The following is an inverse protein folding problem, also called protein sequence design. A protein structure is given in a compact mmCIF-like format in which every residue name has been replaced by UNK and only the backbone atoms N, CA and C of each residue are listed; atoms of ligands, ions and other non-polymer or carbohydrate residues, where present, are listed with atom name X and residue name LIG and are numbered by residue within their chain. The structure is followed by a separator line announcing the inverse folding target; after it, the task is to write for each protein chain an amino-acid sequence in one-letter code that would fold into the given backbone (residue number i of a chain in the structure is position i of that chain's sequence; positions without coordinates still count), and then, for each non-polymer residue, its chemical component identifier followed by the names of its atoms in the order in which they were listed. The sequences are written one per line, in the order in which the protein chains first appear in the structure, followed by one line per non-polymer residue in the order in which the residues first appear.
data_IF_078162686884
#
_entry.id   IF_078162686884
#
_cell.length_a   1.000
_cell.length_b   1.000
_cell.length_c   1.000
_cell.angle_alpha   90.00
_cell.angle_beta   90.00
_cell.angle_gamma   90.00
#
_symmetry.space_group_name_H-M   'P 1'
#
loop_
_entity.id
_entity.type
_entity.pdbx_description
1 polymer ?
#
# COMPACT_ATOMS: atom_id res chain seq x y z
N UNK A 1 65.46 -73.70 62.31
CA UNK A 1 66.11 -72.34 63.16
C UNK A 1 66.74 -71.49 62.43
N UNK A 2 65.98 -69.79 63.21
CA UNK A 2 66.48 -68.64 62.94
C UNK A 2 67.18 -67.46 61.72
N UNK A 3 66.40 -66.85 61.50
CA UNK A 3 65.83 -65.30 61.97
C UNK A 3 66.20 -64.19 60.83
N UNK A 4 64.93 -63.34 61.16
CA UNK A 4 65.35 -61.82 60.88
C UNK A 4 65.21 -61.32 59.77
N UNK A 5 64.44 -59.93 59.88
CA UNK A 5 63.78 -59.66 58.05
C UNK A 5 64.38 -59.06 57.10
N UNK A 6 64.12 -58.24 56.34
CA UNK A 6 64.44 -57.09 55.54
C UNK A 6 63.22 -56.69 54.46
N UNK A 7 62.67 -55.10 54.86
CA UNK A 7 61.85 -54.27 54.23
C UNK A 7 62.06 -54.47 52.70
N UNK A 8 60.73 -54.15 51.76
CA UNK A 8 60.78 -53.09 50.85
C UNK A 8 59.56 -53.47 50.07
N UNK A 9 58.22 -52.45 50.41
CA UNK A 9 56.95 -52.23 49.59
C UNK A 9 56.93 -52.26 48.13
N UNK A 10 55.61 -52.87 47.63
CA UNK A 10 54.91 -51.48 46.89
C UNK A 10 53.39 -52.09 47.37
N UNK A 11 52.21 -51.11 47.30
CA UNK A 11 51.37 -50.44 47.22
C UNK A 11 49.79 -51.20 47.32
N UNK A 12 48.82 -51.02 48.20
CA UNK A 12 47.45 -51.64 48.09
C UNK A 12 46.92 -51.43 46.81
N UNK A 13 46.32 -51.85 46.02
CA UNK A 13 44.77 -52.65 46.37
C UNK A 13 43.42 -51.57 46.06
N UNK A 14 42.94 -52.46 45.38
CA UNK A 14 41.17 -52.50 45.20
C UNK A 14 40.37 -51.80 44.22
N UNK A 15 39.87 -52.52 43.26
CA UNK A 15 38.87 -52.62 42.86
C UNK A 15 37.92 -52.02 41.91
N UNK A 16 36.77 -52.65 41.13
CA UNK A 16 36.20 -51.90 39.93
C UNK A 16 34.95 -51.50 39.76
N UNK A 17 34.63 -50.49 38.59
CA UNK A 17 33.38 -49.40 38.89
C UNK A 17 32.25 -49.93 38.37
N UNK A 18 31.16 -50.13 39.46
CA UNK A 18 29.81 -50.46 39.05
C UNK A 18 29.20 -49.13 37.95
N UNK A 19 28.83 -49.53 37.02
CA UNK A 19 27.92 -48.91 36.01
C UNK A 19 26.46 -48.33 36.24
N UNK A 20 26.41 -47.29 36.89
CA UNK A 20 25.27 -46.57 36.80
C UNK A 20 24.76 -45.85 35.28
N UNK A 21 23.83 -46.75 35.19
CA UNK A 21 23.00 -46.30 33.88
C UNK A 21 22.02 -45.35 34.71
N UNK A 22 22.18 -44.26 34.76
CA UNK A 22 21.12 -43.42 34.61
C UNK A 22 20.12 -42.99 33.27
N UNK A 23 19.12 -43.27 33.32
CA UNK A 23 18.23 -42.74 32.33
C UNK A 23 17.75 -41.82 32.19
N UNK A 24 18.28 -40.64 31.57
CA UNK A 24 17.76 -39.47 31.35
C UNK A 24 16.87 -39.98 30.70
N UNK A 25 15.61 -39.46 31.01
CA UNK A 25 14.15 -39.32 30.89
C UNK A 25 14.25 -37.85 30.55
N UNK A 26 14.61 -37.37 29.05
CA UNK A 26 14.30 -36.04 28.28
C UNK A 26 12.73 -36.10 28.44
N UNK A 27 12.48 -35.23 29.10
CA UNK A 27 11.34 -35.21 28.73
C UNK A 27 11.53 -34.16 27.22
N UNK A 28 10.95 -34.34 26.11
CA UNK A 28 11.29 -33.55 24.82
C UNK A 28 10.00 -32.59 25.47
N UNK A 29 10.21 -31.17 26.16
CA UNK A 29 8.62 -30.60 25.76
C UNK A 29 8.55 -30.20 24.56
N UNK A 30 7.56 -31.10 23.97
CA UNK A 30 7.29 -30.12 22.36
C UNK A 30 7.39 -28.61 22.44
N UNK A 31 7.94 -27.87 22.14
CA UNK A 31 8.11 -26.76 21.73
C UNK A 31 7.09 -26.09 20.60
N UNK A 32 6.08 -26.38 20.93
CA UNK A 32 5.09 -25.76 20.16
C UNK A 32 4.63 -24.42 20.29
N UNK A 33 5.30 -23.84 18.83
CA UNK A 33 5.68 -22.20 18.37
C UNK A 33 4.30 -21.83 18.65
N UNK A 34 3.79 -20.94 19.85
CA UNK A 34 2.50 -20.06 19.39
C UNK A 34 2.98 -19.17 18.73
N UNK A 35 2.62 -19.12 17.33
CA UNK A 35 2.45 -17.98 16.00
C UNK A 35 1.04 -17.88 15.73
N UNK A 36 1.12 -16.29 15.23
CA UNK A 36 -0.05 -16.23 14.13
C UNK A 36 -0.11 -16.38 12.71
N UNK A 37 -0.71 -17.22 11.99
CA UNK A 37 -0.99 -17.96 10.85
C UNK A 37 -0.99 -16.64 9.62
N UNK A 38 -2.20 -16.40 10.65
CA UNK A 38 -2.09 -14.54 9.44
C UNK A 38 -1.55 -13.78 9.61
N UNK A 39 -0.43 -12.93 10.47
CA UNK A 39 0.41 -12.14 11.00
C UNK A 39 1.96 -12.53 11.51
N UNK A 40 2.74 -12.52 10.61
CA UNK A 40 4.50 -12.61 10.54
C UNK A 40 4.95 -10.90 12.24
N UNK A 41 3.64 -10.11 12.27
CA UNK A 41 4.24 -8.76 12.83
C UNK A 41 3.42 -8.60 14.14
N UNK A 42 3.25 -10.28 14.85
CA UNK A 42 2.92 -10.40 16.59
C UNK A 42 3.86 -10.49 17.75
N UNK A 43 3.92 -10.27 18.67
CA UNK A 43 4.54 -11.51 19.59
C UNK A 43 3.59 -11.65 20.40
N UNK A 44 3.42 -13.03 20.43
CA UNK A 44 2.74 -14.06 20.83
C UNK A 44 3.59 -14.97 22.11
N UNK A 45 2.73 -15.16 22.75
CA UNK A 45 2.82 -15.95 24.18
C UNK A 45 1.36 -16.87 24.31
N UNK A 46 2.07 -17.42 25.13
CA UNK A 46 1.10 -18.92 25.76
C UNK A 46 0.72 -18.11 27.50
N UNK A 47 -0.47 -17.84 27.19
CA UNK A 47 -1.32 -17.24 28.48
C UNK A 47 -2.86 -17.39 28.68
N UNK A 48 -2.67 -18.13 30.32
CA UNK A 48 -4.05 -18.27 30.98
C UNK A 48 -3.79 -20.00 31.20
N UNK A 49 -4.62 -20.70 31.98
CA UNK A 49 -4.29 -22.14 32.48
C UNK A 49 -4.79 -22.89 31.50
N UNK A 50 -5.28 -22.83 30.46
CA UNK A 50 -5.94 -23.49 29.27
C UNK A 50 -4.51 -23.42 27.97
N UNK A 51 -3.23 -22.32 28.51
CA UNK A 51 -2.26 -22.69 27.32
C UNK A 51 -2.78 -21.97 26.07
N UNK A 52 -3.61 -21.13 25.75
CA UNK A 52 -4.45 -20.47 24.74
C UNK A 52 -2.87 -19.45 24.17
N UNK A 53 -2.92 -19.27 23.11
CA UNK A 53 -1.85 -18.46 22.37
C UNK A 53 -2.23 -17.18 22.12
N UNK A 54 -1.96 -16.06 22.80
CA UNK A 54 -2.42 -15.28 22.36
C UNK A 54 -1.11 -14.12 21.89
N UNK A 55 -1.70 -13.20 20.56
CA UNK A 55 -1.23 -12.71 19.98
C UNK A 55 -1.45 -11.24 20.10
N UNK A 56 -0.05 -10.37 20.02
CA UNK A 56 -0.46 -9.13 20.35
C UNK A 56 0.18 -8.56 18.82
N UNK A 57 -0.19 -7.40 18.27
CA UNK A 57 0.52 -7.01 16.90
C UNK A 57 1.53 -5.79 17.78
N UNK A 58 2.56 -5.77 17.21
CA UNK A 58 3.71 -4.96 17.19
C UNK A 58 3.59 -3.33 17.01
N UNK A 59 4.22 -2.35 17.96
CA UNK A 59 3.63 -1.18 17.79
C UNK A 59 2.14 -0.62 18.77
N UNK A 60 0.69 -1.54 18.30
CA UNK A 60 -0.37 -1.13 19.39
C UNK A 60 -0.25 -1.64 20.56
N UNK A 61 0.06 -3.24 20.64
CA UNK A 61 0.07 -4.09 21.88
C UNK A 61 -1.19 -4.49 21.38
N UNK A 62 -2.47 -4.21 20.56
CA UNK A 62 -3.48 -4.58 20.69
C UNK A 62 -3.72 -6.57 20.53
N UNK A 63 -4.57 -7.00 21.12
CA UNK A 63 -4.56 -8.59 20.72
C UNK A 63 -5.02 -8.90 19.18
N UNK A 64 -4.91 -9.63 18.76
CA UNK A 64 -5.59 -9.81 17.08
C UNK A 64 -5.82 -11.66 17.08
N UNK A 65 -6.94 -11.66 16.37
CA UNK A 65 -7.44 -13.02 16.15
C UNK A 65 -6.74 -13.21 15.01
N UNK A 66 -5.56 -14.40 15.25
CA UNK A 66 -5.06 -15.10 14.21
C UNK A 66 -5.44 -16.24 13.44
N UNK A 67 -6.99 -16.70 13.22
CA UNK A 67 -8.27 -17.12 12.62
C UNK A 67 -8.40 -16.37 11.21
N UNK A 68 -8.21 -14.80 11.27
CA UNK A 68 -8.57 -13.74 10.48
C UNK A 68 -7.50 -13.14 10.49
N UNK A 69 -7.85 -12.12 8.73
CA UNK A 69 -6.72 -11.04 8.43
C UNK A 69 -6.41 -10.45 9.54
N UNK A 70 -5.35 -9.80 9.98
CA UNK A 70 -5.35 -8.56 10.96
C UNK A 70 -5.31 -7.74 9.89
N UNK A 71 -6.28 -6.37 10.85
CA UNK A 71 -6.84 -5.21 9.88
C UNK A 71 -5.11 -4.25 9.42
N UNK A 72 -5.74 -3.81 8.27
CA UNK A 72 -4.50 -2.42 7.47
C UNK A 72 -3.85 -1.67 8.49
N UNK A 73 -4.57 -1.00 9.11
CA UNK A 73 -4.21 -0.38 9.99
C UNK A 73 -3.37 -0.83 11.32
N UNK A 74 -3.50 -1.54 11.90
CA UNK A 74 -2.50 -2.42 12.39
C UNK A 74 -1.84 -2.63 11.95
N UNK A 75 -1.40 -3.25 11.32
CA UNK A 75 -0.27 -3.49 10.49
C UNK A 75 0.76 -2.79 9.59
N UNK A 76 0.06 -1.73 9.19
CA UNK A 76 0.75 0.05 9.05
C UNK A 76 1.23 0.41 10.47
N UNK A 77 0.69 0.42 11.12
CA UNK A 77 1.34 0.49 12.88
C UNK A 77 2.44 -0.19 13.25
N UNK A 78 2.37 -1.42 13.16
CA UNK A 78 3.45 -2.38 13.29
C UNK A 78 4.81 -2.42 12.51
N UNK A 79 4.59 -2.11 10.77
CA UNK A 79 5.36 -2.07 10.08
C UNK A 79 6.44 -0.67 10.08
N UNK A 80 5.87 0.90 11.07
CA UNK A 80 5.89 1.85 11.51
C UNK A 80 6.70 1.74 12.93
N UNK A 81 6.70 0.92 13.79
CA UNK A 81 7.03 0.29 14.93
C UNK A 81 8.43 -0.90 14.83
N UNK A 82 8.46 -1.68 13.73
CA UNK A 82 9.64 -2.07 13.23
C UNK A 82 10.94 -1.91 13.37
N UNK A 83 11.73 -2.13 14.10
CA UNK A 83 13.07 -1.96 14.49
C UNK A 83 13.87 -1.30 13.09
N UNK A 84 14.19 -0.11 12.76
CA UNK A 84 14.96 0.21 11.49
C UNK A 84 16.32 -0.51 11.33
N UNK A 85 16.23 -1.47 10.83
CA UNK A 85 17.77 -2.32 10.62
C UNK A 85 18.47 -1.44 9.63
N UNK A 86 19.75 -1.40 10.27
CA UNK A 86 20.45 -0.30 10.34
C UNK A 86 21.37 -0.16 8.74
N UNK A 87 20.53 0.77 7.70
CA UNK A 87 21.19 1.62 6.34
C UNK A 87 21.05 2.70 7.49
N UNK A 88 22.28 3.75 7.14
CA UNK A 88 22.46 5.11 7.05
C UNK A 88 21.88 5.98 6.80
N UNK A 89 21.00 6.62 7.05
CA UNK A 89 20.20 7.69 7.24
C UNK A 89 21.16 8.61 6.05
N UNK A 90 20.74 8.56 4.35
CA UNK A 90 20.58 9.81 3.85
C UNK A 90 19.86 11.08 4.56
N UNK A 91 20.37 11.96 4.85
CA UNK A 91 20.01 13.46 4.64
C UNK A 91 19.15 13.86 3.98
N UNK A 92 17.92 14.08 3.58
CA UNK A 92 17.20 14.50 2.87
C UNK A 92 17.27 15.90 2.41
N UNK A 93 17.63 16.28 1.76
CA UNK A 93 17.97 18.14 1.17
C UNK A 93 16.39 18.76 1.36
N UNK A 94 16.43 19.95 1.53
CA UNK A 94 14.95 20.54 1.39
C UNK A 94 14.46 20.32 0.53
N UNK A 95 14.58 20.14 -0.52
CA UNK A 95 14.15 20.11 -1.92
C UNK A 95 13.26 18.59 -2.00
N UNK A 96 13.51 17.76 -0.81
CA UNK A 96 13.42 16.58 -0.83
C UNK A 96 11.62 16.15 -1.07
N UNK A 97 11.37 16.01 -1.99
CA UNK A 97 9.53 15.69 -2.29
C UNK A 97 9.29 14.50 -1.43
N UNK A 98 9.09 14.40 -0.36
CA UNK A 98 8.80 12.97 0.43
C UNK A 98 7.49 12.64 -0.13
N UNK A 99 7.03 12.03 -1.11
CA UNK A 99 5.84 10.86 -1.25
C UNK A 99 5.10 10.23 0.04
N UNK A 100 4.86 10.79 1.04
CA UNK A 100 4.21 10.57 2.52
C UNK A 100 2.58 9.93 2.34
N UNK A 101 2.63 10.05 1.20
CA UNK A 101 0.76 9.58 1.00
C UNK A 101 0.31 8.02 1.23
N UNK A 102 1.64 7.29 1.49
CA UNK A 102 0.91 6.09 1.29
C UNK A 102 1.25 5.14 2.53
N UNK A 103 2.64 5.59 3.63
CA UNK A 103 3.24 4.92 4.41
C UNK A 103 3.15 5.64 5.75
N UNK A 104 2.90 5.62 6.61
CA UNK A 104 2.86 6.66 7.80
C UNK A 104 2.52 5.61 8.82
N UNK A 105 2.56 6.29 10.33
CA UNK A 105 2.30 5.91 11.36
C UNK A 105 0.79 6.17 11.79
N UNK A 106 -0.05 5.76 11.72
CA UNK A 106 -1.96 5.54 11.88
C UNK A 106 -1.84 5.22 13.13
N UNK A 107 -3.37 6.26 13.69
CA UNK A 107 -3.89 5.60 14.88
C UNK A 107 -5.07 5.36 14.00
N UNK A 108 -4.94 3.98 14.99
CA UNK A 108 -6.19 3.12 14.90
C UNK A 108 -7.28 3.04 16.07
N UNK A 109 -8.54 2.26 15.85
CA UNK A 109 -8.89 2.42 17.03
C UNK A 109 -8.81 0.76 17.88
N UNK A 110 -9.67 0.57 18.70
CA UNK A 110 -9.82 -0.80 19.32
C UNK A 110 -10.13 -1.76 18.69
N UNK A 111 -10.77 -1.57 17.51
CA UNK A 111 -10.83 -2.63 16.81
C UNK A 111 -10.12 -2.75 15.23
N UNK A 112 -8.65 -1.80 15.58
CA UNK A 112 -8.30 -1.55 14.62
C UNK A 112 -8.31 -1.18 13.42
N UNK A 113 -9.50 -0.30 13.26
CA UNK A 113 -9.65 0.57 11.87
C UNK A 113 -9.04 2.10 11.94
N UNK A 114 -8.96 2.39 11.00
CA UNK A 114 -8.57 3.92 11.09
C UNK A 114 -9.49 4.65 11.86
N UNK A 115 -9.08 5.51 12.68
CA UNK A 115 -9.25 6.84 13.03
C UNK A 115 -9.53 7.73 11.72
N UNK A 116 -10.66 8.42 11.43
CA UNK A 116 -10.69 9.06 10.34
C UNK A 116 -9.60 10.60 10.49
N UNK A 117 -9.83 11.14 11.34
CA UNK A 117 -8.52 11.94 11.74
C UNK A 117 -7.08 11.35 11.93
N UNK A 118 -6.06 11.45 11.24
CA UNK A 118 -4.78 10.92 10.86
C UNK A 118 -3.46 12.52 11.41
N UNK A 119 -2.93 12.17 12.32
CA UNK A 119 -1.94 13.37 12.50
C UNK A 119 -0.69 13.37 12.76
N UNK A 120 0.57 13.67 12.43
CA UNK A 120 2.07 13.42 12.47
C UNK A 120 2.08 14.18 13.66
N UNK A 121 3.57 13.87 14.17
CA UNK A 121 3.66 14.33 15.63
C UNK A 121 4.64 15.83 15.81
N UNK A 122 4.35 16.67 14.38
CA UNK A 122 4.26 18.00 14.33
C UNK A 122 3.18 19.10 14.20
N UNK A 123 2.33 17.93 14.71
CA UNK A 123 0.60 19.68 14.66
C UNK A 123 -0.21 19.33 13.25
N UNK A 124 0.57 18.14 12.25
CA UNK A 124 -0.17 18.52 10.82
C UNK A 124 -1.10 17.16 10.84
N UNK A 125 -2.01 17.31 10.41
CA UNK A 125 -3.56 16.35 10.44
C UNK A 125 -4.31 16.62 9.20
N UNK A 126 -4.82 15.14 8.78
CA UNK A 126 -5.71 15.13 7.71
C UNK A 126 -6.41 14.12 7.68
N UNK A 127 -7.89 14.05 7.07
CA UNK A 127 -9.36 12.85 6.81
C UNK A 127 -8.43 12.18 5.98
N UNK A 128 -8.85 10.60 6.63
CA UNK A 128 -8.53 9.62 5.49
C UNK A 128 -9.98 8.25 5.70
N UNK A 129 -10.13 7.61 4.66
CA UNK A 129 -10.70 6.55 4.26
C UNK A 129 -10.29 5.81 5.41
N UNK A 130 -11.70 4.27 4.85
CA UNK A 130 -11.37 3.33 5.47
C UNK A 130 -10.53 2.59 5.41
N UNK A 131 -9.31 2.59 4.57
CA UNK A 131 -8.02 2.14 4.06
C UNK A 131 -6.91 3.13 4.27
N UNK A 132 -7.34 3.54 4.78
CA UNK A 132 -6.15 4.97 5.21
C UNK A 132 -5.80 5.95 4.31
N UNK A 133 -6.30 5.88 3.11
CA UNK A 133 -5.98 7.01 2.50
C UNK A 133 -6.20 8.26 2.48
N UNK A 134 -5.68 9.39 2.47
CA UNK A 134 -6.10 10.63 2.91
C UNK A 134 -6.51 10.80 1.50
N UNK A 135 -7.58 11.69 2.45
CA UNK A 135 -8.99 12.36 1.56
C UNK A 135 -9.20 13.79 1.50
N UNK A 136 -8.17 14.36 2.45
CA UNK A 136 -8.14 16.25 2.77
C UNK A 136 -6.95 16.47 2.43
N UNK A 137 -6.79 18.22 2.08
CA UNK A 137 -5.48 18.63 2.26
C UNK A 137 -5.57 18.33 3.86
N UNK A 138 -3.95 18.87 4.10
CA UNK A 138 -3.62 18.54 5.05
C UNK A 138 -3.38 19.54 6.04
N UNK A 139 -4.22 20.25 7.35
CA UNK A 139 -4.14 20.98 8.13
C UNK A 139 -3.80 20.97 9.45
N UNK A 140 -4.01 22.06 10.48
CA UNK A 140 -3.57 21.65 11.90
C UNK A 140 -4.42 20.86 12.62
N UNK A 141 -3.87 21.11 14.15
CA UNK A 141 -5.14 20.28 15.27
C UNK A 141 -6.48 20.86 15.37
N UNK A 142 -6.98 21.47 14.45
CA UNK A 142 -8.27 22.03 14.91
C UNK A 142 -8.92 21.80 13.55
N UNK A 143 -8.67 20.68 12.34
CA UNK A 143 -9.38 20.11 11.12
C UNK A 143 -10.19 18.62 12.23
N UNK A 144 -11.11 18.93 11.49
CA UNK A 144 -12.23 18.36 12.16
C UNK A 144 -12.43 16.92 10.95
N UNK A 145 -12.55 15.71 11.14
CA UNK A 145 -12.80 14.77 10.12
C UNK A 145 -14.37 13.91 10.85
N UNK A 146 -15.36 14.10 10.38
CA UNK A 146 -16.76 13.96 11.48
C UNK A 146 -17.11 12.57 11.15
N UNK A 147 -16.43 11.59 10.12
CA UNK A 147 -16.96 10.12 9.95
C UNK A 147 -15.45 9.59 8.82
N UNK A 148 -15.80 8.19 9.22
CA UNK A 148 -14.45 7.93 8.38
C UNK A 148 -15.39 6.98 7.17
N UNK A 149 -15.24 7.66 6.32
CA UNK A 149 -15.91 7.52 4.93
C UNK A 149 -15.48 5.85 4.80
N UNK A 150 -16.44 5.08 3.75
CA UNK A 150 -15.55 4.20 3.89
C UNK A 150 -15.68 3.99 2.05
N UNK A 151 -14.36 3.24 1.74
CA UNK A 151 -13.71 2.37 0.69
C UNK A 151 -14.81 1.28 0.05
N UNK A 152 -15.85 1.53 -0.90
CA UNK A 152 -16.45 0.84 -0.70
C UNK A 152 -16.22 -0.27 -2.27
N UNK A 153 -15.11 -0.14 -2.85
CA UNK A 153 -14.56 -0.18 -4.42
C UNK A 153 -13.50 -0.37 -4.09
N UNK A 154 -12.65 -1.03 -5.00
CA UNK A 154 -11.36 -1.49 -4.79
C UNK A 154 -10.97 -1.98 -5.91
N UNK A 155 -10.50 -1.47 -7.39
CA UNK A 155 -9.97 -1.61 -8.61
C UNK A 155 -8.36 -2.28 -8.31
N UNK A 156 -7.83 -2.93 -8.41
CA UNK A 156 -6.86 -3.73 -9.05
C UNK A 156 -6.32 -4.00 -9.92
N UNK A 157 -5.35 -3.34 -10.58
CA UNK A 157 -4.72 -3.38 -12.01
C UNK A 157 -2.98 -4.25 -11.68
N UNK A 158 -3.32 -5.05 -12.26
CA UNK A 158 -2.09 -5.86 -12.28
C UNK A 158 -1.27 -5.87 -14.18
N UNK A 159 -0.31 -5.89 -14.54
CA UNK A 159 0.17 -5.67 -15.67
C UNK A 159 0.97 -7.03 -15.35
N UNK A 160 1.13 -7.88 -16.04
CA UNK A 160 2.11 -9.02 -16.48
C UNK A 160 3.46 -8.72 -17.39
N UNK A 161 4.66 -9.42 -16.79
CA UNK A 161 5.55 -9.03 -17.60
C UNK A 161 4.91 -9.96 -19.07
N UNK A 162 5.58 -9.49 -20.36
CA UNK A 162 5.32 -9.92 -21.61
C UNK A 162 6.11 -11.12 -22.58
N UNK A 163 7.03 -11.74 -21.54
CA UNK A 163 7.70 -13.21 -21.16
C UNK A 163 6.84 -14.51 -21.87
N UNK A 164 5.45 -14.10 -21.65
CA UNK A 164 4.87 -15.57 -22.10
C UNK A 164 3.34 -15.55 -22.71
N UNK A 165 2.52 -16.13 -22.91
CA UNK A 165 1.44 -16.40 -23.86
C UNK A 165 0.66 -16.11 -23.26
N UNK A 166 -0.79 -15.09 -23.22
CA UNK A 166 -1.58 -15.11 -22.81
C UNK A 166 -2.50 -16.22 -22.01
N UNK A 167 -2.77 -16.12 -21.21
CA UNK A 167 -3.78 -17.00 -20.59
C UNK A 167 -4.78 -16.99 -20.62
N UNK A 168 -5.58 -18.55 -20.64
CA UNK A 168 -6.93 -18.46 -20.62
C UNK A 168 -7.53 -17.39 -19.67
N UNK A 169 -8.63 -16.88 -19.98
CA UNK A 169 -9.54 -15.81 -19.02
C UNK A 169 -9.91 -16.60 -18.22
N UNK A 170 -11.04 -17.76 -18.36
CA UNK A 170 -11.98 -18.53 -17.23
C UNK A 170 -11.07 -18.81 -16.16
N UNK A 171 -9.61 -19.80 -16.77
CA UNK A 171 -8.72 -20.36 -15.89
C UNK A 171 -7.94 -19.37 -14.70
N UNK A 172 -7.40 -18.06 -15.30
CA UNK A 172 -6.98 -17.11 -14.61
C UNK A 172 -7.78 -16.55 -13.58
N UNK A 173 -9.34 -16.27 -14.10
CA UNK A 173 -10.76 -15.68 -13.12
C UNK A 173 -10.98 -16.85 -12.51
N UNK A 174 -11.12 -18.16 -12.09
CA UNK A 174 -11.21 -18.76 -11.27
C UNK A 174 -9.49 -18.89 -10.43
N UNK A 175 -8.69 -19.36 -10.80
CA UNK A 175 -7.84 -19.31 -9.79
C UNK A 175 -7.20 -17.32 -9.33
N UNK A 176 -7.44 -16.77 -9.25
CA UNK A 176 -7.45 -15.28 -8.70
C UNK A 176 -9.03 -15.03 -8.06
N UNK A 177 -9.72 -15.81 -8.11
CA UNK A 177 -10.87 -15.92 -7.06
C UNK A 177 -10.99 -17.19 -5.88
N UNK A 178 -10.28 -18.09 -6.20
CA UNK A 178 -10.17 -19.14 -5.79
C UNK A 178 -8.64 -18.83 -4.38
N UNK A 179 -7.64 -17.91 -5.31
CA UNK A 179 -6.58 -16.76 -4.28
C UNK A 179 -7.21 -15.96 -3.42
N UNK A 180 -8.09 -15.66 -3.49
CA UNK A 180 -9.17 -14.64 -2.82
C UNK A 180 -9.59 -15.39 -1.60
N UNK A 181 -10.25 -16.38 -1.86
CA UNK A 181 -10.87 -17.45 -1.06
C UNK A 181 -10.39 -17.67 -0.32
N UNK A 182 -9.32 -18.61 -0.26
CA UNK A 182 -8.59 -19.37 0.38
C UNK A 182 -7.36 -18.83 0.79
N UNK A 183 -6.26 -17.92 0.58
CA UNK A 183 -5.43 -17.10 0.99
C UNK A 183 -5.84 -15.86 1.83
N UNK A 184 -6.69 -15.19 1.21
CA UNK A 184 -7.11 -13.58 1.52
C UNK A 184 -8.47 -13.80 2.78
N UNK A 185 -9.12 -15.16 2.47
CA UNK A 185 -9.89 -15.04 3.22
C UNK A 185 -11.13 -14.10 2.94
N UNK A 186 -11.47 -13.83 1.86
CA UNK A 186 -12.42 -12.90 1.07
C UNK A 186 -13.17 -13.60 0.91
N UNK A 187 -14.69 -13.59 1.30
CA UNK A 187 -15.81 -14.11 0.45
C UNK A 187 -15.94 -13.90 -0.69
N UNK A 188 -16.18 -15.02 -1.92
CA UNK A 188 -16.09 -15.03 -3.39
C UNK A 188 -17.12 -13.79 -3.38
N UNK A 189 -18.45 -13.81 -3.55
CA UNK A 189 -19.61 -12.55 -3.07
C UNK A 189 -18.63 -11.32 -3.31
N UNK A 190 -17.28 -10.90 -2.57
CA UNK A 190 -16.97 -9.64 -2.72
C UNK A 190 -15.93 -9.60 -3.67
N UNK A 191 -15.19 -10.31 -4.51
CA UNK A 191 -14.63 -10.39 -5.76
C UNK A 191 -16.09 -10.32 -6.84
N UNK A 192 -16.02 -9.15 -7.42
CA UNK A 192 -17.36 -8.47 -8.53
C UNK A 192 -16.97 -9.08 -9.48
N UNK A 193 -15.44 -8.90 -9.91
CA UNK A 193 -15.02 -9.28 -11.41
C UNK A 193 -13.60 -9.46 -11.51
N UNK A 194 -13.14 -10.27 -12.33
CA UNK A 194 -12.04 -10.34 -12.98
C UNK A 194 -11.76 -10.33 -14.67
N UNK A 195 -11.49 -8.83 -15.15
CA UNK A 195 -11.59 -8.67 -16.30
C UNK A 195 -9.87 -9.16 -17.03
N UNK A 196 -9.51 -9.74 -18.15
CA UNK A 196 -8.31 -9.70 -18.56
C UNK A 196 -8.31 -9.86 -20.21
N UNK A 197 -7.41 -8.74 -20.48
CA UNK A 197 -6.84 -8.05 -21.55
C UNK A 197 -5.64 -8.42 -21.57
N UNK A 198 -4.65 -9.21 -22.18
CA UNK A 198 -3.21 -9.17 -22.20
C UNK A 198 -2.58 -8.26 -23.04
N UNK A 199 -1.81 -7.48 -22.02
CA UNK A 199 -1.35 -8.18 -20.44
C UNK A 199 -1.64 -7.53 -19.36
N UNK A 200 -2.61 -7.08 -19.69
CA UNK A 200 -3.17 -6.44 -18.22
C UNK A 200 -4.76 -7.53 -17.64
N UNK A 201 -4.34 -7.44 -16.02
CA UNK A 201 -5.45 -8.10 -15.68
C UNK A 201 -6.10 -6.95 -14.47
N UNK A 202 -7.69 -6.85 -14.79
CA UNK A 202 -8.14 -6.07 -13.62
C UNK A 202 -8.78 -6.71 -12.86
N UNK A 203 -8.86 -6.58 -11.17
CA UNK A 203 -9.86 -7.45 -10.66
C UNK A 203 -10.65 -6.54 -9.34
N UNK A 204 -11.98 -6.59 -9.39
CA UNK A 204 -13.02 -5.72 -9.10
C UNK A 204 -13.20 -6.44 -7.58
N UNK A 205 -12.90 -5.51 -6.55
CA UNK A 205 -13.46 -5.75 -5.04
C UNK A 205 -14.71 -4.77 -4.85
N UNK A 206 -15.37 -5.66 -4.19
CA UNK A 206 -16.75 -4.64 -3.82
C UNK A 206 -17.55 -4.72 -2.81
N UNK A 207 -17.48 -4.23 -1.80
CA UNK A 207 -18.29 -4.65 -0.47
C UNK A 207 -18.86 -3.18 0.21
N UNK A 208 -19.92 -3.13 0.63
CA UNK A 208 -20.86 -2.05 1.06
C UNK A 208 -21.06 -2.35 2.31
N UNK A 209 -21.04 -0.93 3.09
CA UNK A 209 -21.23 -0.54 4.87
C UNK A 209 -22.48 -1.94 5.01
N UNK A 210 -23.47 -1.72 4.42
CA UNK A 210 -24.93 -2.96 4.76
C UNK A 210 -24.40 -4.30 4.43
N UNK A 211 -23.44 -4.43 3.42
CA UNK A 211 -23.16 -6.12 3.52
C UNK A 211 -22.14 -6.94 4.06
N UNK A 212 -21.25 -5.82 4.84
CA UNK A 212 -20.13 -6.33 6.27
C UNK A 212 -20.65 -6.84 7.33
N UNK A 213 -20.69 -8.46 7.33
CA UNK A 213 -21.14 -8.90 8.62
C UNK A 213 -20.09 -8.92 9.34
N UNK A 214 -19.92 -9.31 11.15
CA UNK A 214 -19.08 -8.72 12.04
C UNK A 214 -18.68 -10.32 11.81
N UNK A 215 -17.12 -10.39 11.61
CA UNK A 215 -16.32 -11.39 12.06
C UNK A 215 -15.64 -11.62 10.44
N UNK A 216 -16.37 -10.85 8.70
CA UNK A 216 -16.21 -11.35 7.71
C UNK A 216 -14.77 -9.61 7.45
N UNK A 217 -13.88 -10.77 6.71
CA UNK A 217 -12.87 -9.72 6.71
C UNK A 217 -13.15 -8.74 4.98
N UNK A 218 -12.54 -7.35 5.55
CA UNK A 218 -13.12 -6.33 5.19
C UNK A 218 -11.97 -6.59 3.46
N UNK A 219 -12.84 -5.74 2.62
CA UNK A 219 -12.18 -6.00 1.31
C UNK A 219 -10.17 -5.39 1.22
N UNK A 220 -10.55 -4.14 2.41
CA UNK A 220 -9.38 -3.65 2.46
C UNK A 220 -8.05 -4.49 2.80
N UNK A 221 -8.45 -5.51 3.75
CA UNK A 221 -7.52 -6.23 4.51
C UNK A 221 -7.00 -7.04 3.08
N UNK A 222 -8.16 -7.90 2.12
CA UNK A 222 -7.63 -8.43 1.65
C UNK A 222 -6.68 -8.21 0.36
N UNK A 223 -7.35 -7.07 0.33
CA UNK A 223 -6.84 -6.17 -1.03
C UNK A 223 -5.04 -5.93 -0.41
N UNK A 224 -4.49 -5.20 0.93
CA UNK A 224 -3.45 -4.97 1.64
C UNK A 224 -2.56 -6.14 1.39
N UNK A 225 -3.17 -7.23 1.90
CA UNK A 225 -2.46 -8.58 2.57
C UNK A 225 -2.02 -9.06 0.35
N UNK A 226 -2.88 -9.06 -0.08
CA UNK A 226 -2.39 -9.20 -1.51
C UNK A 226 -1.48 -8.07 -2.25
N UNK A 227 -1.58 -6.89 -2.17
CA UNK A 227 -0.49 -5.66 -2.26
C UNK A 227 1.12 -6.22 -1.80
N UNK A 228 0.96 -6.36 -0.20
CA UNK A 228 2.30 -7.06 0.55
C UNK A 228 2.85 -8.49 -0.26
N UNK A 229 2.13 -9.24 -0.59
CA UNK A 229 2.15 -10.67 -1.43
C UNK A 229 3.09 -10.14 -3.09
N UNK A 230 2.16 -9.38 -4.21
CA UNK A 230 3.12 -8.90 -4.96
C UNK A 230 4.32 -8.24 -5.23
N UNK A 231 4.45 -7.75 -4.06
CA UNK A 231 5.60 -7.01 -3.35
C UNK A 231 6.69 -7.31 -2.55
N UNK A 232 6.61 -8.80 -2.58
CA UNK A 232 7.71 -10.04 -2.00
C UNK A 232 8.23 -9.59 -0.35
N UNK A 233 6.82 -8.99 0.41
CA UNK A 233 7.17 -8.66 1.45
C UNK A 233 5.66 -9.38 2.12
N UNK A 234 5.50 -10.84 1.97
CA UNK A 234 4.13 -11.37 2.22
C UNK A 234 4.12 -11.18 4.16
N UNK A 235 2.91 -11.05 4.53
CA UNK A 235 2.37 -10.97 5.84
C UNK A 235 1.92 -12.34 6.60
N UNK A 236 2.32 -13.75 5.89
CA UNK A 236 1.85 -14.48 6.57
C UNK A 236 3.39 -15.59 6.73
N UNK A 237 3.85 -15.54 7.77
CA UNK A 237 4.56 -16.48 8.14
C UNK A 237 5.38 -17.04 7.53
N UNK A 238 6.71 -17.39 7.08
CA UNK A 238 7.66 -18.51 6.21
C UNK A 238 7.07 -18.16 4.89
N UNK A 239 6.28 -17.24 4.41
CA UNK A 239 6.07 -16.60 2.71
C UNK A 239 6.46 -15.72 2.63
N UNK A 240 7.20 -15.69 1.22
CA UNK A 240 8.36 -14.40 0.76
C UNK A 240 7.35 -13.41 -0.67
N UNK A 241 6.43 -14.03 -0.73
CA UNK A 241 5.46 -13.37 -1.59
C UNK A 241 3.94 -14.40 -2.72
N UNK A 242 4.13 -13.59 -3.77
CA UNK A 242 2.91 -14.16 -4.65
C UNK A 242 3.08 -15.08 -5.18
N UNK A 243 2.57 -16.53 -4.73
CA UNK A 243 2.86 -17.52 -5.93
C UNK A 243 1.50 -17.91 -6.22
N UNK A 244 1.38 -17.22 -7.59
CA UNK A 244 0.16 -18.23 -8.41
C UNK A 244 0.58 -18.92 -9.42
N UNK A 245 -0.35 -19.60 -9.79
CA UNK A 245 0.37 -20.57 -11.39
C UNK A 245 -1.33 -21.01 -11.93
N UNK A 246 -1.08 -19.86 -13.35
CA UNK A 246 -2.40 -20.66 -13.56
C UNK A 246 -2.00 -21.92 -14.82
N UNK A 247 -2.78 -23.22 -14.47
CA UNK A 247 -2.75 -24.20 -14.92
C UNK A 247 -1.24 -24.31 -14.83
N UNK A 248 -0.29 -24.39 -13.82
CA UNK A 248 1.05 -24.52 -13.82
C UNK A 248 1.86 -23.58 -13.81
N UNK A 249 1.16 -22.74 -14.95
CA UNK A 249 2.34 -21.32 -15.74
C UNK A 249 2.47 -20.57 -14.54
N UNK A 250 3.57 -20.24 -13.98
CA UNK A 250 3.81 -18.89 -12.75
C UNK A 250 3.31 -17.43 -13.34
N UNK A 251 2.21 -17.04 -12.35
CA UNK A 251 1.37 -15.51 -12.87
C UNK A 251 3.02 -14.64 -12.22
N UNK A 252 3.46 -13.98 -13.61
CA UNK A 252 4.90 -13.05 -13.29
C UNK A 252 4.11 -11.52 -13.62
N UNK A 253 4.71 -10.50 -12.31
CA UNK A 253 3.94 -9.47 -12.41
C UNK A 253 5.08 -8.06 -12.66
N UNK A 254 4.96 -7.05 -13.59
CA UNK A 254 5.76 -6.13 -13.68
C UNK A 254 5.18 -4.89 -12.55
N UNK A 255 4.08 -4.73 -13.31
CA UNK A 255 3.31 -3.73 -12.04
C UNK A 255 1.55 -3.73 -11.49
N UNK A 256 1.71 -3.47 -10.26
CA UNK A 256 0.47 -3.58 -9.54
C UNK A 256 0.03 -1.91 -9.47
N UNK A 257 -1.18 -1.30 -9.87
CA UNK A 257 -1.47 -0.12 -9.45
C UNK A 257 -3.03 -0.58 -8.84
N UNK A 258 -3.44 0.24 -7.42
CA UNK A 258 -4.36 0.06 -6.90
C UNK A 258 -5.07 1.37 -6.60
N UNK A 259 -6.55 1.18 -7.04
CA UNK A 259 -7.15 2.21 -7.22
C UNK A 259 -8.49 2.19 -6.13
N UNK A 260 -8.66 3.19 -5.05
CA UNK A 260 -9.77 3.28 -4.17
C UNK A 260 -10.43 3.88 -4.37
N UNK A 261 -12.10 3.38 -4.72
CA UNK A 261 -13.09 4.07 -4.62
C UNK A 261 -13.88 4.17 -3.58
N UNK A 262 -14.28 5.57 -3.04
CA UNK A 262 -15.08 6.29 -1.56
C UNK A 262 -16.60 6.52 -1.90
N UNK A 263 -17.05 5.74 -0.63
CA UNK A 263 -18.88 6.58 -1.33
C UNK A 263 -18.96 8.06 -1.25
N UNK A 264 -17.68 9.11 -0.75
CA UNK A 264 -18.04 10.31 -0.35
C UNK A 264 -16.51 10.89 -1.37
N UNK A 265 -16.79 11.91 -2.12
CA UNK A 265 -15.83 12.41 -2.98
C UNK A 265 -14.80 13.13 -2.22
N UNK A 266 -13.64 13.12 -2.20
CA UNK A 266 -12.39 14.00 -1.48
C UNK A 266 -12.70 14.82 -1.38
N UNK A 267 -12.11 16.06 -0.82
CA UNK A 267 -12.34 17.46 -0.45
C UNK A 267 -10.63 18.13 -0.31
N UNK A 268 -10.16 18.04 -1.82
CA UNK A 268 -8.66 18.80 -1.95
C UNK A 268 -8.83 19.97 -2.45
N UNK A 269 -8.52 21.19 -1.90
CA UNK A 269 -7.96 22.57 -2.50
C UNK A 269 -7.82 22.40 -3.82
N UNK A 270 -8.32 22.94 -4.64
CA UNK A 270 -7.50 23.47 -6.00
C UNK A 270 -5.94 24.36 -6.13
N UNK A 271 -5.48 24.93 -4.95
CA UNK A 271 -4.22 25.59 -4.89
C UNK A 271 -2.70 24.59 -5.39
N UNK A 272 -3.26 23.20 -5.24
CA UNK A 272 -2.28 22.66 -6.30
C UNK A 272 -2.32 22.84 -7.91
N UNK A 273 -2.81 23.71 -8.19
CA UNK A 273 -2.45 23.89 -9.84
C UNK A 273 -1.02 24.50 -9.88
N UNK A 274 -0.34 24.20 -10.06
CA UNK A 274 1.42 23.90 -10.19
C UNK A 274 1.63 25.73 -10.67
N UNK A 275 2.49 26.37 -10.31
CA UNK A 275 2.79 27.63 -11.27
C UNK A 275 3.09 27.93 -12.35
N UNK A 276 3.81 26.42 -12.74
CA UNK A 276 3.52 26.39 -14.12
C UNK A 276 2.16 26.02 -15.02
N UNK A 277 1.46 25.47 -13.86
CA UNK A 277 0.50 25.36 -15.40
C UNK A 277 -0.30 26.50 -15.30
N UNK A 278 -0.15 27.77 -14.53
CA UNK A 278 -0.88 28.86 -14.13
C UNK A 278 0.17 29.85 -15.05
N UNK A 279 1.57 30.08 -15.10
CA UNK A 279 1.84 30.55 -15.70
C UNK A 279 1.74 30.26 -17.55
N UNK A 280 1.43 28.70 -17.73
CA UNK A 280 1.17 28.50 -19.23
C UNK A 280 0.19 29.03 -19.60
N UNK A 281 -0.70 28.93 -18.60
CA UNK A 281 -2.45 29.41 -19.04
C UNK A 281 -2.30 30.96 -19.03
N UNK A 282 -1.44 31.68 -18.81
CA UNK A 282 -1.52 33.10 -18.62
C UNK A 282 -0.75 33.41 -20.10
N UNK A 283 0.55 32.58 -20.22
CA UNK A 283 1.30 33.07 -21.45
C UNK A 283 0.27 32.85 -22.46
N UNK A 284 -0.33 31.96 -22.40
CA UNK A 284 -1.45 31.50 -23.76
C UNK A 284 -2.36 32.73 -24.10
N UNK A 285 -2.97 32.78 -23.15
CA UNK A 285 -4.34 34.15 -22.75
C UNK A 285 -3.58 35.31 -23.15
N UNK A 286 -2.51 35.81 -23.13
CA UNK A 286 -1.68 36.53 -23.39
C UNK A 286 -1.17 36.70 -25.05
N UNK A 287 -0.67 35.75 -25.50
CA UNK A 287 -0.48 35.25 -26.98
C UNK A 287 -1.98 35.57 -27.76
N UNK A 288 -2.90 35.20 -27.17
CA UNK A 288 -3.78 35.10 -27.98
C UNK A 288 -4.91 36.27 -28.48
N UNK A 289 -4.36 36.97 -26.87
CA UNK A 289 -5.25 38.54 -27.14
C UNK A 289 -4.47 39.37 -27.60
N UNK A 290 -3.06 39.13 -27.80
CA UNK A 290 -2.07 39.99 -28.93
C UNK A 290 -2.24 39.92 -30.13
N UNK A 291 -2.65 38.44 -30.39
CA UNK A 291 -2.83 37.96 -31.86
C UNK A 291 -4.41 38.42 -32.20
N UNK A 292 -5.22 38.70 -31.47
CA UNK A 292 -6.49 39.38 -31.76
C UNK A 292 -6.34 40.95 -32.06
N UNK A 293 -5.47 41.15 -30.93
CA UNK A 293 -5.46 42.85 -31.26
C UNK A 293 -4.05 43.14 -32.74
N UNK A 294 -3.56 42.49 -32.60
CA UNK A 294 -2.32 42.67 -34.50
C UNK A 294 -4.07 42.22 -35.44
N UNK A 295 -4.09 41.26 -35.39
CA UNK A 295 -5.37 40.75 -36.07
C UNK A 295 -6.17 42.31 -36.82
N UNK A 296 -6.91 43.01 -35.83
CA UNK A 296 -7.71 44.11 -35.88
C UNK A 296 -6.97 45.15 -36.07
N UNK A 297 -5.85 45.09 -35.53
CA UNK A 297 -5.08 46.80 -36.15
C UNK A 297 -4.54 46.49 -37.94
N UNK A 298 -4.58 45.30 -38.20
CA UNK A 298 -4.06 45.03 -39.51
C UNK A 298 -5.36 45.05 -40.34
N UNK A 299 -6.54 44.50 -40.12
CA UNK A 299 -7.78 44.55 -40.94
C UNK A 299 -7.95 46.11 -40.58
N UNK A 300 -7.92 47.02 -39.43
CA UNK A 300 -8.37 48.77 -39.73
C UNK A 300 -7.40 49.36 -40.57
N UNK A 301 -5.65 49.04 -40.67
CA UNK A 301 -5.25 49.56 -41.54
C UNK A 301 -5.20 49.09 -42.74
N UNK A 302 -5.81 48.16 -43.53
CA UNK A 302 -5.95 47.46 -44.64
C UNK A 302 -7.22 48.56 -44.99
N UNK A 303 -8.18 48.61 -44.38
CA UNK A 303 -9.64 48.99 -44.65
C UNK A 303 -9.70 50.45 -44.56
N UNK A 304 -8.52 51.11 -43.73
CA UNK A 304 -8.28 53.14 -43.70
C UNK A 304 -7.46 52.77 -44.97
N UNK A 305 -6.60 51.78 -46.07
CA UNK A 305 -6.06 51.89 -47.14
C UNK A 305 -6.49 51.97 -48.19
N UNK A 306 -7.75 51.30 -48.27
CA UNK A 306 -8.98 50.84 -49.17
C UNK A 306 -9.74 52.10 -49.32
N UNK A 307 -10.12 53.09 -48.04
CA UNK A 307 -10.64 54.08 -48.17
C UNK A 307 -9.87 55.25 -48.58
N UNK A 308 -8.57 54.80 -48.65
CA UNK A 308 -7.94 56.28 -48.63
C UNK A 308 -7.33 56.16 -50.45
N UNK A 309 -7.00 55.04 -51.27
CA UNK A 309 -7.41 54.96 -52.61
C UNK A 309 -8.68 55.55 -53.43
N UNK A 310 -9.42 54.88 -52.90
CA UNK A 310 -11.41 55.40 -53.50
C UNK A 310 -11.21 56.95 -53.58
N UNK A 311 -10.98 57.42 -52.52
CA UNK A 311 -10.79 59.04 -52.36
C UNK A 311 -9.87 59.13 -53.17
N UNK A 312 -8.73 58.89 -53.45
CA UNK A 312 -7.30 59.40 -54.65
C UNK A 312 -8.14 59.35 -56.11
N UNK A 313 -8.73 58.21 -56.35
CA UNK A 313 -9.59 57.76 -57.53
C UNK A 313 -10.86 58.89 -57.73
N UNK A 314 -11.33 59.01 -56.97
CA UNK A 314 -12.43 59.93 -57.42
C UNK A 314 -11.90 61.43 -57.42
N UNK A 315 -10.81 61.67 -56.78
CA UNK A 315 -10.16 62.89 -56.82
C UNK A 315 -9.52 63.07 -58.39
N UNK A 316 -8.90 62.16 -58.82
CA UNK A 316 -8.63 61.62 -60.49
C UNK A 316 -9.43 61.97 -61.26
N UNK A 317 -10.39 61.36 -61.35
CA UNK A 317 -11.67 61.40 -62.34
C UNK A 317 -12.59 63.13 -62.21
N UNK A 318 -12.14 63.77 -61.37
CA UNK A 318 -12.52 64.93 -61.29
C UNK A 318 -11.74 66.09 -62.06
N UNK A 319 -10.66 65.73 -62.46
CA UNK A 319 -9.68 66.38 -63.34
C UNK A 319 -9.80 66.44 -64.37
N UNK A 320 -10.63 65.30 -65.23
CA UNK A 320 -10.72 65.30 -66.50
C UNK A 320 -11.60 66.44 -66.76
N UNK A 321 -11.33 67.18 -68.07
CA UNK A 321 -11.98 68.25 -68.13
C UNK A 321 -13.00 68.07 -68.99
N UNK A 322 -14.45 67.78 -69.08
CA UNK A 322 -15.37 67.67 -69.66
C UNK A 322 -15.32 68.67 -71.08
N UNK A 323 -15.34 68.43 -72.18
CA UNK A 323 -15.82 69.25 -73.67
C UNK A 323 -17.11 69.30 -73.73
#
# INVERSE_FOLDING_TARGET
MARGPGLALPWPSLLPPLLLLAAVIGHAAAQDNCTCPTNKMTVCERSGPDGRCQCRVLGSGLEVNCSTLTSKCLLLKARMSAPKSGRALVQPSEHALVDNDGLYNPDCDQQGRFKARQCNQTSVCWCVNSVGVRRTDKGDLSLRCDELVRTHHILIELRRRTDGRAFNHSDLDAELRRLFWERYLLHPKFVAAVHYEHPTIQIELLQNTSQKVAGEVDIADAAYYFERDVKGDSLFPGHRGLDVRVRGEPLLLERTLIYYLDEKSPQFSMKRLTSGLIAVIVVVVVALVAGVAVLVITNRRKSGKYKKVEIKELGEMRKEPSL
#
